data_IF_367477968196
#
_entry.id   IF_367477968196
#
_cell.length_a   1.000
_cell.length_b   1.000
_cell.length_c   1.000
_cell.angle_alpha   90.00
_cell.angle_beta   90.00
_cell.angle_gamma   90.00
#
_symmetry.space_group_name_H-M   'P 1'
#
loop_
_entity.id
_entity.type
_entity.pdbx_description
1 polymer ?
#
# COMPACT_ATOMS: atom_id res chain seq x y z
N UNK A 1 -9.24 6.96 28.46
CA UNK A 1 -7.89 7.11 28.78
C UNK A 1 -7.03 7.26 27.64
N UNK A 2 -6.44 8.06 27.45
CA UNK A 2 -5.20 9.06 26.74
C UNK A 2 -4.86 8.06 25.93
N UNK A 3 -4.46 7.26 24.75
CA UNK A 3 -3.09 6.70 24.30
C UNK A 3 -2.15 7.71 24.40
N UNK A 4 -0.81 7.75 24.73
CA UNK A 4 0.47 8.49 24.28
C UNK A 4 0.55 7.41 22.46
N UNK A 5 0.59 8.77 21.48
CA UNK A 5 0.52 8.18 19.91
C UNK A 5 1.79 8.42 19.56
N UNK A 6 2.58 7.97 19.41
CA UNK A 6 4.21 8.40 18.56
C UNK A 6 4.27 8.08 17.09
N UNK A 7 4.37 9.05 16.38
CA UNK A 7 4.73 9.06 14.88
C UNK A 7 5.94 8.48 14.46
N UNK A 8 5.77 7.14 13.67
CA UNK A 8 6.60 5.92 13.07
C UNK A 8 6.89 6.20 11.90
N UNK A 9 5.92 6.83 10.97
CA UNK A 9 6.27 7.15 9.83
C UNK A 9 5.35 8.05 8.99
N UNK A 10 5.50 8.12 7.49
CA UNK A 10 4.51 9.26 6.77
C UNK A 10 4.50 8.60 5.20
N UNK A 11 3.03 8.74 4.75
CA UNK A 11 3.00 8.52 3.81
C UNK A 11 1.99 8.92 2.88
N UNK A 12 1.31 8.84 1.46
CA UNK A 12 0.29 9.19 0.65
C UNK A 12 -0.05 7.59 0.23
N UNK A 13 -1.69 7.98 0.20
CA UNK A 13 -2.93 6.90 -0.57
C UNK A 13 -3.45 8.35 -1.50
N UNK A 14 -3.41 8.04 -2.94
CA UNK A 14 -4.32 8.80 -3.57
C UNK A 14 -5.06 7.80 -4.48
N UNK A 15 -6.48 8.64 -5.53
CA UNK A 15 -7.12 7.33 -6.21
C UNK A 15 -6.08 6.54 -7.29
N UNK A 16 -6.06 5.33 -7.34
CA UNK A 16 -5.42 4.95 -8.45
C UNK A 16 -5.72 5.49 -9.83
N UNK A 17 -4.46 5.61 -10.21
CA UNK A 17 -4.87 5.43 -12.08
C UNK A 17 -5.31 4.37 -12.51
N UNK A 18 -5.29 3.23 -12.25
CA UNK A 18 -5.33 1.69 -12.72
C UNK A 18 -6.90 1.45 -12.54
N UNK A 19 -7.54 2.77 -11.33
CA UNK A 19 -8.93 1.82 -11.05
C UNK A 19 -9.98 1.90 -11.84
N UNK A 20 -10.92 1.07 -12.50
CA UNK A 20 -12.20 1.52 -13.01
C UNK A 20 -13.07 0.79 -12.14
N UNK A 21 -13.94 1.57 -12.63
CA UNK A 21 -15.64 1.27 -11.62
C UNK A 21 -15.91 -0.50 -12.03
N UNK A 22 -15.89 -1.30 -10.99
CA UNK A 22 -16.48 -2.57 -11.84
C UNK A 22 -15.60 -3.59 -11.75
N UNK A 23 -14.20 -3.09 -11.64
CA UNK A 23 -12.65 -3.60 -11.48
C UNK A 23 -12.26 -4.28 -10.53
N UNK A 24 -11.79 -5.37 -10.36
CA UNK A 24 -11.05 -6.08 -9.36
C UNK A 24 -9.49 -5.15 -8.67
N UNK A 25 -9.39 -3.98 -9.01
CA UNK A 25 -7.92 -3.23 -9.21
C UNK A 25 -8.28 -2.61 -7.67
N UNK A 26 -7.41 -1.94 -7.12
CA UNK A 26 -6.77 -0.76 -6.18
C UNK A 26 -7.90 0.49 -6.62
N UNK A 27 -8.95 0.91 -5.69
CA UNK A 27 -9.35 1.58 -5.94
C UNK A 27 -8.41 3.28 -5.46
N UNK A 28 -7.58 2.64 -4.11
CA UNK A 28 -6.37 3.69 -3.54
C UNK A 28 -5.07 2.88 -3.98
N UNK A 29 -3.76 4.09 -4.01
CA UNK A 29 -2.61 3.46 -4.42
C UNK A 29 -1.75 4.39 -3.76
N UNK A 30 -0.48 4.16 -3.06
CA UNK A 30 0.05 4.82 -2.84
C UNK A 30 1.71 4.17 -2.36
N UNK A 31 2.79 4.75 -1.48
CA UNK A 31 3.83 4.78 -0.71
C UNK A 31 3.32 5.35 0.53
N UNK A 32 4.31 4.60 1.41
CA UNK A 32 4.47 4.68 2.51
C UNK A 32 5.79 4.33 3.52
N UNK A 33 6.45 5.44 4.24
CA UNK A 33 7.54 4.73 4.99
C UNK A 33 7.38 5.34 6.03
N UNK A 34 7.53 3.73 6.71
CA UNK A 34 7.12 3.15 8.40
C UNK A 34 8.66 2.14 8.84
N UNK A 35 9.43 3.33 10.42
CA UNK A 35 10.30 3.19 11.00
C UNK A 35 11.66 2.92 9.64
N UNK A 36 11.52 3.71 8.95
CA UNK A 36 12.59 4.04 7.78
C UNK A 36 12.45 2.69 6.47
N UNK A 37 11.36 1.49 6.63
CA UNK A 37 11.17 0.96 5.57
C UNK A 37 9.88 1.45 4.14
N UNK A 38 10.21 2.01 3.43
CA UNK A 38 9.34 1.69 2.35
C UNK A 38 8.26 0.42 1.88
N UNK A 39 7.39 0.82 1.72
CA UNK A 39 5.91 0.04 1.03
C UNK A 39 5.33 0.26 0.28
N UNK A 40 4.56 0.24 -0.65
CA UNK A 40 3.60 0.13 -1.59
C UNK A 40 2.29 0.05 -0.70
N UNK A 41 1.08 0.98 -0.35
CA UNK A 41 0.04 0.69 0.01
C UNK A 41 -1.13 0.66 -1.06
N UNK A 42 -2.19 0.10 -0.93
CA UNK A 42 -2.85 -0.72 -2.02
C UNK A 42 -4.42 -0.68 -1.17
N UNK A 43 -5.62 0.01 -1.63
CA UNK A 43 -6.77 -0.11 -1.06
C UNK A 43 -8.02 -0.36 -2.07
N UNK A 44 -8.78 -1.41 -1.49
CA UNK A 44 -9.85 -1.83 -2.51
C UNK A 44 -11.33 -1.43 -2.17
N UNK A 45 -12.22 -0.85 -2.19
CA UNK A 45 -13.65 -0.60 -1.94
C UNK A 45 -13.82 -2.58 -1.61
N UNK A 46 -14.77 -2.87 -0.76
CA UNK A 46 -15.14 -4.03 -0.03
C UNK A 46 -16.70 -3.76 0.51
N UNK A 47 -17.45 -4.80 0.45
CA UNK A 47 -18.66 -4.66 1.21
C UNK A 47 -18.68 -6.16 1.64
N UNK A 48 -19.03 -6.58 3.07
CA UNK A 48 -19.40 -7.30 3.75
C UNK A 48 -20.77 -7.32 4.82
N UNK A 49 -21.40 -8.27 4.84
CA UNK A 49 -22.30 -8.15 5.97
C UNK A 49 -23.45 -6.58 5.80
N UNK A 50 -23.45 -6.18 4.47
CA UNK A 50 -24.10 -4.58 4.59
C UNK A 50 -23.40 -3.63 4.77
N UNK A 51 -22.10 -4.05 5.26
CA UNK A 51 -20.77 -2.76 5.47
C UNK A 51 -20.29 -2.63 4.36
N UNK A 52 -19.91 -1.34 3.83
CA UNK A 52 -18.75 -0.61 3.55
C UNK A 52 -17.25 -0.52 4.10
N UNK A 53 -16.30 -1.28 3.14
CA UNK A 53 -14.80 -0.63 4.51
C UNK A 53 -14.06 -0.58 3.11
N UNK A 54 -12.99 0.08 3.51
CA UNK A 54 -11.72 -0.31 2.30
C UNK A 54 -10.72 -1.45 2.71
N UNK A 55 -10.50 -2.44 1.91
CA UNK A 55 -9.47 -3.28 2.44
C UNK A 55 -8.31 -2.70 2.09
N UNK A 56 -7.33 -2.75 2.81
CA UNK A 56 -5.83 -2.23 2.34
C UNK A 56 -4.78 -3.33 2.69
N UNK A 57 -3.61 -3.19 1.49
CA UNK A 57 -2.84 -4.23 2.03
C UNK A 57 -1.26 -2.78 1.95
N UNK A 58 -0.06 -4.04 2.62
CA UNK A 58 1.15 -3.16 2.94
C UNK A 58 1.96 -4.28 1.89
N UNK A 59 2.60 -3.54 1.12
CA UNK A 59 3.89 -4.67 -0.06
C UNK A 59 4.99 -3.69 0.43
N UNK A 60 6.18 -4.91 0.64
CA UNK A 60 7.64 -4.03 1.00
C UNK A 60 7.93 -4.11 -0.54
N UNK A 61 8.57 -2.99 -0.88
CA UNK A 61 9.58 -3.05 -2.41
C UNK A 61 10.61 -3.82 -2.20
N UNK A 62 10.82 -4.99 -2.45
CA UNK A 62 12.09 -5.12 -2.94
C UNK A 62 13.14 -4.71 -3.71
N UNK A 63 13.87 -3.55 -3.50
CA UNK A 63 14.91 -3.39 -4.36
C UNK A 63 16.07 -4.84 -4.87
N UNK A 64 15.64 -4.74 -6.54
CA UNK A 64 16.36 -5.73 -6.68
C UNK A 64 17.36 -5.08 -7.06
N UNK A 65 18.60 -5.57 -6.29
CA UNK A 65 19.80 -5.61 -7.24
C UNK A 65 20.31 -5.97 -8.39
N UNK A 66 19.93 -5.28 -9.71
CA UNK A 66 21.10 -5.80 -10.54
C UNK A 66 22.21 -6.48 -10.35
N UNK A 67 22.66 -7.43 -9.80
CA UNK A 67 23.71 -8.16 -9.41
C UNK A 67 23.87 -9.36 -10.42
N UNK A 68 23.24 -9.60 -11.04
CA UNK A 68 23.31 -11.26 -11.70
C UNK A 68 24.57 -10.90 -12.74
N UNK A 69 25.59 -11.01 -12.46
CA UNK A 69 26.77 -11.53 -13.36
C UNK A 69 26.11 -12.16 -14.83
N UNK A 70 26.52 -11.88 -16.11
CA UNK A 70 26.19 -12.15 -16.92
C UNK A 70 27.66 -13.01 -17.32
N UNK A 71 27.40 -14.96 -17.00
CA UNK A 71 28.88 -15.41 -17.15
C UNK A 71 29.83 -15.15 -18.41
N UNK A 72 31.01 -15.25 -18.58
CA UNK A 72 31.49 -15.81 -19.78
C UNK A 72 31.24 -16.74 -20.65
#
# INVERSE_FOLDING_TARGET
MAQNREKVGYGYLGQSSYWEQGSNKPRYYGKVTINGQDLEIAGWDKEKNGRNYVSIQFTKIATVTKDEKMPF
#
